data_IF_196058896378
#
_entry.id   IF_196058896378
#
_cell.length_a   1.000
_cell.length_b   1.000
_cell.length_c   1.000
_cell.angle_alpha   90.00
_cell.angle_beta   90.00
_cell.angle_gamma   90.00
#
_symmetry.space_group_name_H-M   'P 1'
#
loop_
_entity.id
_entity.type
_entity.pdbx_description
1 polymer ?
#
# COMPACT_ATOMS: atom_id res chain seq x y z
N UNK A 1 -12.28 -11.57 -14.52
CA UNK A 1 -13.18 -11.20 -13.32
C UNK A 1 -14.64 -10.41 -13.80
N UNK A 2 -13.83 -9.28 -14.50
CA UNK A 2 -14.57 -8.36 -15.65
C UNK A 2 -15.18 -8.82 -16.77
N UNK A 3 -15.00 -9.99 -16.90
CA UNK A 3 -16.59 -10.13 -18.47
C UNK A 3 -17.66 -10.23 -17.71
N UNK A 4 -18.64 -10.18 -19.00
CA UNK A 4 -20.01 -10.46 -18.51
C UNK A 4 -20.64 -11.76 -17.68
N UNK A 5 -19.59 -12.40 -17.71
CA UNK A 5 -20.43 -13.91 -17.16
C UNK A 5 -19.59 -13.85 -15.64
N UNK A 6 -19.13 -13.06 -15.18
CA UNK A 6 -18.56 -12.60 -13.57
C UNK A 6 -18.91 -11.85 -13.02
N UNK A 7 -18.99 -10.16 -13.89
CA UNK A 7 -19.32 -8.66 -13.51
C UNK A 7 -19.29 -8.79 -12.10
N UNK A 8 -18.04 -8.11 -11.85
CA UNK A 8 -17.53 -7.67 -10.56
C UNK A 8 -18.52 -6.27 -10.63
N UNK A 9 -18.74 -5.79 -11.58
CA UNK A 9 -19.26 -4.25 -11.66
C UNK A 9 -20.67 -3.98 -10.95
N UNK A 10 -21.00 -4.88 -10.49
CA UNK A 10 -22.61 -5.45 -10.23
C UNK A 10 -22.96 -4.93 -8.62
N UNK A 11 -21.22 -5.64 -8.43
CA UNK A 11 -20.79 -5.83 -7.12
C UNK A 11 -20.46 -3.95 -6.28
N UNK A 12 -20.07 -3.20 -7.31
CA UNK A 12 -19.28 -1.89 -7.07
C UNK A 12 -17.90 -2.03 -7.35
N UNK A 13 -17.23 -2.91 -8.20
CA UNK A 13 -16.06 -3.13 -7.96
C UNK A 13 -15.61 -2.66 -9.35
N UNK A 14 -14.71 -0.91 -9.24
CA UNK A 14 -14.54 -0.85 -10.49
C UNK A 14 -12.84 -0.54 -10.85
N UNK A 15 -12.00 -1.10 -12.07
CA UNK A 15 -10.95 -0.66 -11.88
C UNK A 15 -10.89 0.88 -11.68
N UNK A 16 -9.89 1.42 -11.09
CA UNK A 16 -9.43 2.78 -10.76
C UNK A 16 -8.11 3.28 -11.94
N UNK A 17 -8.09 4.11 -12.09
CA UNK A 17 -6.64 4.70 -13.68
C UNK A 17 -5.65 5.48 -12.37
N UNK A 18 -5.93 5.78 -11.15
CA UNK A 18 -5.30 6.27 -10.21
C UNK A 18 -5.17 5.80 -8.86
N UNK A 19 -3.69 5.58 -8.56
CA UNK A 19 -3.52 4.88 -7.22
C UNK A 19 -4.37 6.07 -5.79
N UNK A 20 -4.92 7.13 -6.30
CA UNK A 20 -5.11 8.54 -5.69
C UNK A 20 -6.39 8.39 -5.14
N UNK A 21 -7.46 7.84 -6.16
CA UNK A 21 -8.67 6.82 -6.18
C UNK A 21 -9.54 5.80 -5.70
N UNK A 22 -7.91 5.20 -5.37
CA UNK A 22 -8.46 3.78 -5.14
C UNK A 22 -8.85 3.29 -4.11
N UNK A 23 -9.66 2.71 -3.52
CA UNK A 23 -9.45 2.27 -2.03
C UNK A 23 -8.80 0.70 -2.32
N UNK A 24 -8.83 -0.04 -3.23
CA UNK A 24 -8.19 -1.51 -2.89
C UNK A 24 -7.00 -1.31 -3.64
N UNK A 25 -5.67 -2.31 -3.42
CA UNK A 25 -4.61 -2.80 -3.90
C UNK A 25 -4.53 -4.00 -4.28
N UNK A 26 -4.72 -4.63 -5.50
CA UNK A 26 -5.21 -5.69 -6.08
C UNK A 26 -3.46 -5.99 -5.92
N UNK A 27 -2.74 -7.19 -5.84
CA UNK A 27 -1.22 -7.60 -5.79
C UNK A 27 -1.28 -8.63 -6.79
N UNK A 28 -0.82 -9.26 -7.63
CA UNK A 28 -0.95 -10.87 -8.40
C UNK A 28 -0.05 -10.89 -8.34
N UNK A 29 0.48 -12.08 -9.03
CA UNK A 29 1.82 -13.20 -9.38
C UNK A 29 2.94 -12.45 -8.70
N UNK A 30 4.52 -12.75 -8.65
CA UNK A 30 5.47 -13.05 -8.02
C UNK A 30 6.19 -10.98 -7.90
N UNK A 31 6.30 -10.96 -7.16
CA UNK A 31 6.52 -9.84 -6.75
C UNK A 31 8.12 -9.60 -6.76
N UNK A 32 8.90 -9.04 -7.69
CA UNK A 32 10.30 -8.75 -7.78
C UNK A 32 11.01 -7.66 -6.70
N UNK A 33 11.99 -7.68 -6.44
CA UNK A 33 12.37 -6.60 -5.85
C UNK A 33 12.01 -5.12 -5.88
N UNK A 34 12.58 -5.15 -7.61
CA UNK A 34 12.29 -3.88 -7.91
C UNK A 34 10.59 -3.53 -8.37
N UNK A 35 10.00 -4.40 -8.77
CA UNK A 35 8.28 -3.96 -8.61
C UNK A 35 7.99 -3.71 -7.25
N UNK A 36 8.59 -4.15 -6.09
CA UNK A 36 7.84 -4.19 -4.87
C UNK A 36 7.80 -2.90 -4.32
N UNK A 37 9.25 -2.24 -4.89
CA UNK A 37 9.19 -0.23 -4.81
C UNK A 37 8.26 0.30 -5.15
N UNK A 38 8.01 0.00 -6.69
CA UNK A 38 6.42 0.54 -7.10
C UNK A 38 5.51 -0.03 -6.47
N UNK A 39 5.20 -0.86 -6.11
CA UNK A 39 3.71 -1.33 -5.19
C UNK A 39 3.59 -0.50 -4.22
N UNK A 40 4.74 -0.20 -2.84
CA UNK A 40 5.39 0.63 -1.97
C UNK A 40 4.27 1.81 -2.27
N UNK A 41 5.24 2.50 -3.50
CA UNK A 41 5.20 3.60 -3.72
C UNK A 41 3.40 4.02 -4.03
N UNK A 42 3.22 2.78 -4.66
CA UNK A 42 1.80 3.00 -5.32
C UNK A 42 0.63 3.08 -3.68
N UNK A 43 1.05 1.78 -2.90
CA UNK A 43 0.06 1.69 -1.66
C UNK A 43 0.02 3.16 -1.03
N UNK A 44 1.45 4.16 -0.77
CA UNK A 44 1.17 5.19 0.08
C UNK A 44 0.80 6.38 -0.26
N UNK A 45 0.62 6.29 -2.14
CA UNK A 45 -0.42 7.14 -3.17
C UNK A 45 -2.14 7.45 -2.83
N UNK A 46 -2.46 5.79 -2.35
CA UNK A 46 -3.44 5.78 -2.08
C UNK A 46 -4.29 6.48 -0.87
N UNK A 47 -5.50 7.01 -0.71
CA UNK A 47 -6.33 7.71 0.41
C UNK A 47 -6.16 6.61 1.48
N UNK A 48 -6.69 6.79 2.53
CA UNK A 48 -7.11 6.41 3.67
C UNK A 48 -8.49 6.64 3.79
N UNK A 49 -9.27 5.10 3.81
CA UNK A 49 -8.91 3.90 4.25
C UNK A 49 -8.67 3.03 3.11
N UNK A 50 -7.06 1.84 2.93
CA UNK A 50 -6.70 1.66 2.32
C UNK A 50 -6.85 -0.07 2.28
N UNK A 51 -7.32 -1.11 1.46
CA UNK A 51 -7.18 -2.13 1.76
C UNK A 51 -5.80 -3.01 0.87
N UNK A 52 -5.32 -3.87 1.01
CA UNK A 52 -4.68 -4.73 0.39
C UNK A 52 -4.69 -6.29 0.41
N UNK A 53 -5.17 -6.61 -0.88
CA UNK A 53 -5.40 -8.02 -1.59
C UNK A 53 -3.98 -8.76 -2.00
N UNK A 54 -4.08 -9.47 -1.45
CA UNK A 54 -2.51 -10.82 -2.01
C UNK A 54 -3.58 -11.81 -3.22
N UNK A 55 -3.13 -11.95 -3.87
CA UNK A 55 -3.49 -13.04 -4.95
C UNK A 55 -2.19 -13.76 -5.48
N UNK A 56 -2.53 -15.17 -5.24
CA UNK A 56 -1.73 -16.29 -5.87
C UNK A 56 -0.90 -16.67 -4.75
N UNK A 57 -0.37 -17.99 -4.52
CA UNK A 57 0.68 -18.36 -3.98
C UNK A 57 1.84 -17.30 -4.21
N UNK A 58 2.26 -16.81 -4.84
CA UNK A 58 3.56 -16.00 -5.13
C UNK A 58 3.50 -14.82 -4.02
N UNK A 59 2.51 -14.15 -3.70
CA UNK A 59 2.62 -12.94 -2.88
C UNK A 59 2.26 -13.58 -1.41
N UNK A 60 2.22 -14.98 -1.28
CA UNK A 60 2.11 -15.52 0.25
C UNK A 60 3.60 -15.49 0.17
N UNK A 61 4.28 -16.62 -0.43
CA UNK A 61 5.69 -17.48 0.03
C UNK A 61 6.98 -16.76 -1.11
N UNK A 62 6.41 -15.96 -2.15
CA UNK A 62 7.33 -16.48 -3.53
C UNK A 62 6.76 -17.54 -4.36
N UNK A 63 5.42 -18.38 -3.96
CA UNK A 63 5.30 -19.27 -4.93
C UNK A 63 6.81 -20.21 -5.67
N UNK A 64 6.39 -20.79 -7.02
CA UNK A 64 7.40 -20.96 -7.66
C UNK A 64 8.85 -20.33 -7.74
N UNK A 65 8.46 -19.29 -7.21
CA UNK A 65 9.61 -18.58 -7.25
C UNK A 65 10.72 -18.20 -5.55
N UNK A 66 10.00 -18.76 -4.94
CA UNK A 66 10.68 -18.96 -3.14
C UNK A 66 11.76 -19.00 -3.41
N UNK A 67 12.45 -19.54 -4.12
CA UNK A 67 14.04 -19.77 -4.30
C UNK A 67 15.05 -18.24 -5.10
N UNK A 68 14.31 -17.57 -5.66
CA UNK A 68 14.73 -16.40 -6.56
C UNK A 68 15.12 -15.72 -5.40
N UNK A 69 16.47 -15.16 -6.02
CA UNK A 69 17.17 -13.55 -4.93
C UNK A 69 15.79 -12.64 -5.45
N UNK A 70 15.84 -12.06 -6.63
CA UNK A 70 15.25 -11.29 -7.23
C UNK A 70 13.50 -11.24 -6.50
N UNK A 71 12.99 -12.19 -5.75
CA UNK A 71 11.45 -12.39 -5.54
C UNK A 71 10.95 -11.84 -4.16
N UNK A 72 10.36 -10.97 -3.74
CA UNK A 72 10.03 -10.91 -2.25
C UNK A 72 9.30 -11.88 -2.19
N UNK A 73 9.61 -12.81 -1.10
CA UNK A 73 8.56 -14.35 -0.64
C UNK A 73 7.33 -13.83 0.13
N UNK A 74 7.33 -12.50 1.29
CA UNK A 74 6.53 -12.59 1.88
C UNK A 74 5.81 -10.97 2.03
N UNK A 75 5.19 -10.78 1.31
CA UNK A 75 3.86 -9.65 1.01
C UNK A 75 4.70 -8.62 2.62
N UNK A 76 3.78 -9.69 2.78
CA UNK A 76 3.23 -9.24 4.85
C UNK A 76 4.48 -8.74 5.96
N UNK A 77 5.46 -8.70 5.19
CA UNK A 77 6.68 -7.88 5.98
C UNK A 77 6.67 -6.42 5.56
N UNK A 78 6.26 -6.51 3.99
CA UNK A 78 6.33 -4.64 3.69
C UNK A 78 5.18 -4.18 3.66
N UNK A 79 4.34 -5.17 3.10
CA UNK A 79 3.12 -4.25 3.47
C UNK A 79 1.81 -4.55 4.05
N UNK A 80 0.20 -3.76 4.60
CA UNK A 80 -0.42 -5.31 5.34
C UNK A 80 -1.41 -5.26 4.48
N UNK A 81 -1.61 -6.79 4.61
CA UNK A 81 -1.91 -7.54 3.57
C UNK A 81 -3.36 -8.13 4.31
N UNK A 82 -4.89 -7.33 4.02
CA UNK A 82 -6.00 -7.79 4.39
C UNK A 82 -6.36 -9.35 4.27
N UNK A 83 -6.18 -9.54 3.01
CA UNK A 83 -6.48 -10.99 2.73
C UNK A 83 -5.70 -11.81 1.45
N UNK A 84 -5.51 -12.73 2.07
CA UNK A 84 -5.09 -13.58 0.43
C UNK A 84 -6.23 -14.46 0.33
N UNK A 85 -5.98 -14.16 -1.36
CA UNK A 85 -6.98 -15.21 -1.86
C UNK A 85 -6.41 -16.39 -2.83
N UNK A 86 -5.72 -17.87 -1.82
CA UNK A 86 -5.23 -18.88 -2.48
C UNK A 86 -5.09 -19.31 -4.30
N UNK A 87 -4.26 -20.01 -4.62
CA UNK A 87 -4.45 -20.11 -5.53
C UNK A 87 -3.02 -20.49 -6.60
N UNK A 88 -3.15 -20.56 -7.66
CA UNK A 88 -2.07 -20.62 -8.90
C UNK A 88 -2.35 -20.85 -9.95
N UNK A 89 -3.44 -20.50 -10.44
CA UNK A 89 -4.04 -19.39 -10.73
C UNK A 89 -5.44 -18.94 -9.95
N UNK A 90 -5.80 -18.34 -9.49
CA UNK A 90 -6.95 -18.83 -8.40
C UNK A 90 -8.11 -18.35 -9.36
N UNK A 91 -9.27 -19.28 -9.51
CA UNK A 91 -10.14 -19.06 -10.22
C UNK A 91 -10.73 -17.64 -9.97
N UNK A 92 -12.01 -17.32 -11.19
CA UNK A 92 -12.18 -15.94 -11.08
C UNK A 92 -13.47 -15.98 -9.59
N UNK A 93 -14.25 -17.22 -9.37
CA UNK A 93 -15.06 -17.00 -8.52
C UNK A 93 -14.38 -17.25 -6.75
N UNK A 94 -13.30 -17.86 -6.70
CA UNK A 94 -12.52 -17.27 -5.81
C UNK A 94 -12.06 -16.13 -5.38
N UNK A 95 -11.37 -14.71 -6.44
CA UNK A 95 -11.46 -14.00 -6.47
C UNK A 95 -12.59 -12.77 -6.09
N UNK A 96 -13.78 -13.30 -6.75
CA UNK A 96 -14.99 -12.69 -6.11
C UNK A 96 -15.36 -13.19 -4.28
N UNK A 97 -15.55 -14.04 -4.38
CA UNK A 97 -15.17 -14.64 -3.15
C UNK A 97 -14.73 -14.06 -1.42
N UNK A 98 -13.25 -13.86 -2.01
CA UNK A 98 -12.09 -12.83 -1.20
C UNK A 98 -12.70 -11.35 -1.31
N UNK A 99 -13.10 -10.88 -2.35
CA UNK A 99 -13.51 -9.29 -2.49
C UNK A 99 -14.80 -9.40 -1.62
N UNK A 100 -15.77 -10.01 -1.78
CA UNK A 100 -16.92 -10.58 -0.76
C UNK A 100 -16.24 -10.78 0.78
N UNK A 101 -15.89 -11.53 1.13
CA UNK A 101 -14.91 -11.74 2.38
C UNK A 101 -14.54 -10.09 2.89
N UNK A 102 -13.63 -9.68 1.95
CA UNK A 102 -12.84 -8.03 2.28
C UNK A 102 -14.09 -6.73 2.67
N UNK A 103 -15.39 -7.17 2.32
CA UNK A 103 -16.43 -6.48 2.14
C UNK A 103 -16.99 -6.71 3.55
N UNK A 104 -17.17 -7.83 3.60
CA UNK A 104 -17.87 -8.48 4.63
C UNK A 104 -16.95 -8.42 5.98
N UNK A 105 -15.58 -8.10 6.02
CA UNK A 105 -14.52 -7.42 7.25
C UNK A 105 -14.54 -6.24 7.59
N UNK A 106 -14.69 -5.26 5.92
CA UNK A 106 -14.52 -3.70 6.70
C UNK A 106 -16.23 -3.17 6.98
N UNK A 107 -17.04 -3.92 7.18
CA UNK A 107 -18.43 -3.42 7.32
C UNK A 107 -18.75 -4.05 8.75
N UNK A 108 -17.87 -5.52 9.13
CA UNK A 108 -17.76 -5.80 10.34
C UNK A 108 -16.72 -4.78 11.42
N UNK A 109 -15.65 -3.81 10.36
CA UNK A 109 -15.00 -3.04 11.38
C UNK A 109 -13.38 -4.09 11.44
N UNK A 110 -13.25 -4.91 10.83
CA UNK A 110 -12.09 -5.90 11.21
C UNK A 110 -10.86 -5.62 10.26
N UNK A 111 -11.03 -5.02 8.95
CA UNK A 111 -10.35 -4.65 8.26
C UNK A 111 -9.31 -3.66 8.43
N UNK A 112 -8.57 -3.41 9.43
CA UNK A 112 -7.86 -2.46 10.12
C UNK A 112 -6.14 -2.53 9.76
N UNK A 113 -5.98 -3.05 9.09
CA UNK A 113 -4.43 -3.86 8.47
C UNK A 113 -3.78 -2.51 8.04
N UNK A 114 -4.31 -1.33 7.10
CA UNK A 114 -3.76 0.20 7.17
C UNK A 114 -3.48 0.99 7.98
N UNK A 115 -4.49 0.78 9.36
CA UNK A 115 -3.64 1.55 10.92
C UNK A 115 -2.72 0.77 11.26
N UNK A 116 -2.37 -0.31 11.30
CA UNK A 116 -1.31 -1.45 12.18
C UNK A 116 -0.39 -0.96 11.08
N UNK A 117 -0.04 -0.58 10.00
CA UNK A 117 0.76 -0.37 8.84
C UNK A 117 1.37 1.00 9.66
N UNK A 118 0.75 1.89 10.17
CA UNK A 118 1.13 2.81 10.68
C UNK A 118 1.44 3.29 12.02
N UNK A 119 1.30 2.04 12.68
CA UNK A 119 1.24 1.81 14.13
C UNK A 119 2.77 1.27 14.03
N UNK A 120 3.06 0.53 13.11
CA UNK A 120 4.66 -0.31 13.00
C UNK A 120 4.89 0.14 11.65
N UNK A 121 5.10 1.27 11.56
CA UNK A 121 5.71 1.74 10.55
C UNK A 121 7.37 1.43 10.07
N UNK A 122 8.11 1.61 11.73
CA UNK A 122 9.70 1.36 11.81
C UNK A 122 9.89 -0.13 11.50
N UNK A 123 8.97 -1.05 11.78
CA UNK A 123 9.01 -2.16 11.28
C UNK A 123 9.30 -2.55 9.27
N UNK A 124 8.13 -1.96 9.06
CA UNK A 124 7.63 -2.48 7.38
C UNK A 124 8.87 -1.24 6.66
N UNK A 125 9.54 -0.40 7.32
CA UNK A 125 10.24 0.58 6.79
C UNK A 125 11.88 -0.44 6.32
N UNK A 126 12.36 -0.89 8.12
CA UNK A 126 13.39 -1.40 8.12
C UNK A 126 13.43 -3.26 7.40
N UNK A 127 12.18 -3.50 6.68
CA UNK A 127 12.22 -4.46 5.72
C UNK A 127 12.40 -3.74 4.79
N UNK A 128 11.72 -3.09 4.00
CA UNK A 128 11.90 -2.36 3.02
C UNK A 128 14.11 -1.98 2.60
N UNK A 129 13.75 -1.54 3.86
CA UNK A 129 15.58 -0.59 3.70
C UNK A 129 16.81 -1.69 3.65
N UNK A 130 16.22 -3.05 4.17
CA UNK A 130 16.82 -4.30 3.92
C UNK A 130 17.15 -4.89 2.49
N UNK A 131 16.14 -3.99 1.63
CA UNK A 131 16.07 -4.67 0.23
C UNK A 131 16.13 -3.75 -0.91
N UNK A 132 16.02 -2.62 -0.38
CA UNK A 132 16.16 -1.35 -1.41
C UNK A 132 17.57 -0.13 -0.63
N UNK A 133 18.00 -0.47 0.54
CA UNK A 133 18.85 -0.04 0.25
C UNK A 133 18.74 0.97 1.57
N UNK A 134 19.83 1.13 2.77
CA UNK A 134 19.70 2.23 3.59
C UNK A 134 19.36 3.66 3.45
N UNK A 135 19.33 3.87 2.17
CA UNK A 135 19.12 5.39 1.66
C UNK A 135 17.37 5.11 1.29
N UNK A 136 17.04 4.36 1.58
CA UNK A 136 15.28 4.00 0.98
C UNK A 136 14.80 4.96 2.07
N UNK A 137 14.05 5.52 1.64
CA UNK A 137 12.83 6.71 2.33
C UNK A 137 11.95 6.62 1.67
N UNK A 138 10.64 6.05 1.66
CA UNK A 138 9.30 6.50 1.66
C UNK A 138 9.15 8.14 1.49
N UNK A 139 8.74 8.83 0.31
CA UNK A 139 7.98 10.16 0.11
C UNK A 139 7.22 10.49 1.71
N UNK A 140 6.57 9.61 1.78
CA UNK A 140 5.27 9.14 3.05
C UNK A 140 5.93 9.36 4.03
N UNK A 141 7.45 10.01 4.83
CA UNK A 141 7.44 9.81 6.32
C UNK A 141 7.52 10.63 6.73
N UNK A 142 6.95 12.16 5.66
CA UNK A 142 6.53 13.19 6.02
C UNK A 142 4.89 13.20 6.15
N UNK A 143 4.38 12.72 5.09
CA UNK A 143 2.61 12.20 5.26
C UNK A 143 2.16 11.45 6.09
N UNK A 144 3.27 9.74 6.75
CA UNK A 144 2.85 8.80 7.49
C UNK A 144 2.59 9.40 8.82
N UNK A 145 3.73 10.25 9.54
CA UNK A 145 3.19 11.35 10.48
C UNK A 145 2.23 12.24 10.69
N UNK A 146 1.96 12.90 9.90
CA UNK A 146 0.81 13.92 9.70
C UNK A 146 -0.56 12.97 9.54
N UNK A 147 -0.41 11.74 8.99
CA UNK A 147 -1.58 10.79 9.24
C UNK A 147 -2.04 9.96 9.75
N UNK A 148 -0.85 9.41 10.79
CA UNK A 148 -1.05 9.19 12.21
C UNK A 148 -1.62 10.17 13.35
N UNK A 149 -1.00 11.01 13.08
CA UNK A 149 -2.18 12.14 14.12
C UNK A 149 -3.42 12.56 13.15
N UNK A 150 -3.77 12.32 12.29
CA UNK A 150 -5.44 12.71 11.60
C UNK A 150 -5.35 11.31 12.38
N UNK A 151 -5.31 9.80 11.67
CA UNK A 151 -6.05 9.35 12.74
C UNK A 151 -6.49 8.25 14.50
N UNK A 152 -4.96 8.66 14.69
CA UNK A 152 -4.96 8.92 16.31
C UNK A 152 -5.85 9.91 16.76
N UNK A 153 -5.43 11.10 16.51
CA UNK A 153 -5.45 12.21 16.97
C UNK A 153 -4.27 12.62 17.91
N UNK A 154 -4.10 13.99 18.47
CA UNK A 154 -3.04 14.27 19.91
C UNK A 154 -3.00 13.41 20.89
N UNK A 155 -1.88 12.91 21.27
CA UNK A 155 -2.03 12.50 22.36
C UNK A 155 -1.75 13.50 23.41
N UNK A 156 -1.17 14.21 22.53
CA UNK A 156 -0.58 15.43 23.87
C UNK A 156 -0.46 16.67 22.63
N UNK A 157 -0.25 17.64 23.15
CA UNK A 157 -0.37 18.90 22.65
C UNK A 157 1.11 19.23 21.83
N UNK A 158 1.70 18.74 22.57
CA UNK A 158 3.36 19.31 22.61
C UNK A 158 4.12 18.01 21.70
N UNK A 159 3.66 16.85 21.20
CA UNK A 159 3.86 16.29 20.13
C UNK A 159 3.29 16.65 18.87
N UNK A 160 2.05 17.18 18.87
CA UNK A 160 1.62 18.03 17.78
C UNK A 160 2.48 19.04 17.17
N UNK A 161 2.83 19.82 18.11
CA UNK A 161 3.99 21.07 18.06
C UNK A 161 4.85 20.48 17.19
N UNK A 162 5.91 19.59 17.84
CA UNK A 162 7.04 19.00 16.89
C UNK A 162 6.79 18.62 16.33
N UNK A 163 5.57 17.70 15.94
CA UNK A 163 5.61 17.24 14.46
C UNK A 163 5.48 18.50 13.42
N UNK A 164 4.74 19.23 13.42
CA UNK A 164 4.48 20.14 12.65
C UNK A 164 5.93 20.94 12.07
N UNK A 165 7.30 21.34 13.42
CA UNK A 165 8.12 22.25 13.13
C UNK A 165 9.01 21.01 12.71
N UNK A 166 8.83 19.49 12.29
CA UNK A 166 9.80 18.73 11.70
C UNK A 166 9.39 18.64 10.46
N UNK A 167 7.84 18.97 9.88
CA UNK A 167 7.64 19.00 8.76
C UNK A 167 7.51 20.30 8.31
N UNK A 168 7.83 21.51 8.14
CA UNK A 168 8.13 22.59 7.81
C UNK A 168 9.13 22.47 6.94
N UNK A 169 10.21 21.88 7.67
CA UNK A 169 11.52 22.40 6.80
C UNK A 169 11.27 21.05 5.13
N UNK A 170 10.83 20.17 5.84
CA UNK A 170 11.00 18.94 4.24
C UNK A 170 9.85 19.78 3.16
N UNK A 171 8.94 20.42 3.66
CA UNK A 171 7.43 20.90 2.75
C UNK A 171 8.38 21.72 1.89
N UNK A 172 9.21 22.77 2.57
CA UNK A 172 9.74 23.99 1.76
C UNK A 172 11.24 23.32 0.62
N UNK A 173 11.55 22.05 0.72
CA UNK A 173 12.52 21.46 0.22
C UNK A 173 11.52 20.58 -0.98
N UNK A 174 10.31 20.20 -0.58
CA UNK A 174 9.54 20.02 -1.89
C UNK A 174 8.92 20.83 -2.78
N UNK A 175 8.27 21.66 -2.09
CA UNK A 175 8.02 23.05 -3.06
C UNK A 175 9.62 23.48 -3.96
N UNK A 176 10.54 23.62 -3.41
CA UNK A 176 11.56 23.92 -4.26
C UNK A 176 11.64 23.15 -5.40
N UNK A 177 11.45 21.69 -5.78
CA UNK A 177 11.49 20.92 -6.80
C UNK A 177 10.50 21.39 -7.82
N UNK A 178 9.42 21.66 -7.54
CA UNK A 178 7.82 21.67 -8.20
C UNK A 178 7.36 23.23 -8.97
N UNK A 179 8.91 24.43 -9.10
CA UNK A 179 8.82 25.37 -10.29
C UNK A 179 8.17 24.64 -11.03
N UNK A 180 6.87 24.71 -11.84
CA UNK A 180 6.37 24.50 -12.82
C UNK A 180 7.12 25.11 -14.22
N UNK A 181 7.54 26.24 -13.90
CA UNK A 181 8.60 27.49 -14.34
C UNK A 181 9.66 26.83 -15.72
N UNK A 182 10.00 25.66 -15.17
CA UNK A 182 10.88 24.97 -15.75
C UNK A 182 10.67 23.81 -17.02
N UNK A 183 9.71 23.41 -16.60
CA UNK A 183 8.76 22.78 -17.52
C UNK A 183 8.90 23.21 -19.19
N UNK A 184 8.23 24.53 -19.27
CA UNK A 184 7.91 24.86 -20.05
C UNK A 184 9.58 25.61 -21.15
N UNK A 185 10.02 25.33 -21.12
CA UNK A 185 11.85 25.77 -21.78
C UNK A 185 12.51 24.82 -22.43
N UNK A 186 11.82 22.95 -22.50
CA UNK A 186 12.93 22.39 -23.27
C UNK A 186 11.80 22.18 -24.58
#
# INVERSE_FOLDING_TARGET
AMTSRFDMERLGIQPMVTPRQADILLITGYVSVKTLKRVVLTYEQMGSPKYVIGICSCTVNGGMYWQSYATAKKLNDYLPVDIYIAGCMPRPEAVIAGLRELMGNIRAGRAEAWKDYYRRYDYYLGHQQRLFGEDWQTPTDIISEARHYELFGPQTLGEHTALLERHEKPMEALDMHFEIGEFERR
#
